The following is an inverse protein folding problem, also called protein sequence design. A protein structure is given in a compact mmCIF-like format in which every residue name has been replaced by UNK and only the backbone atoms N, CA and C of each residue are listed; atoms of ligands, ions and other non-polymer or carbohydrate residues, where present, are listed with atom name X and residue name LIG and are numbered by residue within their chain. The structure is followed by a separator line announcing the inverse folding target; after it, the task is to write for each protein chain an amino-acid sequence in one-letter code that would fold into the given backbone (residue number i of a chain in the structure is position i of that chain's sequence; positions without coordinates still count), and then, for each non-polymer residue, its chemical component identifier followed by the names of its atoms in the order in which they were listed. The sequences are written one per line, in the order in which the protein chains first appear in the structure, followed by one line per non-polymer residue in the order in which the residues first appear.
data_IF_659318745449
#
_entry.id   IF_659318745449
#
_cell.length_a   1.000
_cell.length_b   1.000
_cell.length_c   1.000
_cell.angle_alpha   90.00
_cell.angle_beta   90.00
_cell.angle_gamma   90.00
#
_symmetry.space_group_name_H-M   'P 1'
#
loop_
_entity.id
_entity.type
_entity.pdbx_description
1 polymer ?
#
# COMPACT_ATOMS: atom_id res chain seq x y z
N UNK A 1 -0.14 -32.88 -14.05
CA UNK A 1 -0.36 -32.01 -15.11
C UNK A 1 -1.55 -31.73 -15.42
N UNK A 2 -1.72 -30.35 -16.27
CA UNK A 2 -2.81 -30.35 -17.21
C UNK A 2 -2.61 -30.70 -18.75
N UNK A 3 -3.52 -31.31 -19.31
CA UNK A 3 -3.16 -31.27 -21.08
C UNK A 3 -2.91 -30.46 -21.49
N UNK A 4 -2.20 -30.16 -22.52
CA UNK A 4 -1.62 -28.81 -23.37
C UNK A 4 -1.54 -29.39 -24.72
N UNK A 5 -1.14 -28.35 -25.48
CA UNK A 5 -0.90 -28.60 -27.30
C UNK A 5 1.05 -27.69 -27.20
N UNK A 6 1.52 -28.34 -27.63
CA UNK A 6 2.99 -27.58 -28.42
C UNK A 6 2.57 -27.72 -29.60
N UNK A 7 3.20 -26.48 -29.73
CA UNK A 7 2.85 -26.13 -31.31
C UNK A 7 3.87 -25.40 -32.23
N UNK A 8 4.96 -25.43 -32.98
CA UNK A 8 6.30 -25.19 -33.56
C UNK A 8 5.66 -24.16 -34.41
N UNK A 9 6.56 -23.07 -33.98
CA UNK A 9 6.17 -21.98 -34.70
C UNK A 9 6.56 -21.79 -36.04
N UNK A 10 5.71 -21.37 -37.26
CA UNK A 10 6.72 -21.39 -38.96
C UNK A 10 7.96 -19.84 -38.59
N UNK A 11 8.46 -20.56 -39.05
CA UNK A 11 10.24 -19.79 -39.12
C UNK A 11 9.51 -18.02 -40.06
N UNK A 12 8.67 -18.56 -41.11
CA UNK A 12 7.43 -17.60 -42.08
C UNK A 12 6.60 -17.44 -41.74
N UNK A 13 5.65 -16.15 -41.48
CA UNK A 13 4.22 -16.82 -41.18
C UNK A 13 3.30 -16.19 -42.05
N UNK A 14 2.80 -17.08 -43.01
CA UNK A 14 1.25 -16.55 -43.90
C UNK A 14 0.24 -16.91 -43.56
N UNK A 15 -0.44 -15.57 -42.90
CA UNK A 15 -1.61 -15.41 -42.21
C UNK A 15 -2.83 -16.30 -43.33
N UNK A 16 -2.61 -16.72 -44.41
CA UNK A 16 -3.60 -18.10 -44.65
C UNK A 16 -3.12 -19.41 -44.48
N UNK A 17 -1.90 -19.46 -43.75
CA UNK A 17 -1.73 -20.81 -43.75
C UNK A 17 -1.38 -21.35 -42.60
N UNK A 18 -2.31 -21.76 -41.68
CA UNK A 18 -2.32 -22.11 -40.41
C UNK A 18 -1.46 -23.62 -40.15
N UNK A 19 -1.21 -24.24 -40.91
CA UNK A 19 -0.56 -25.78 -41.25
C UNK A 19 1.22 -25.25 -40.45
N UNK A 20 0.93 -26.19 -39.39
CA UNK A 20 2.47 -26.30 -38.28
C UNK A 20 2.62 -27.29 -37.69
N UNK A 21 3.56 -27.44 -37.13
CA UNK A 21 4.06 -28.82 -36.67
C UNK A 21 3.78 -28.88 -35.33
N UNK A 22 2.45 -29.92 -34.60
CA UNK A 22 2.05 -29.73 -33.05
C UNK A 22 1.83 -31.03 -32.48
N UNK A 23 1.98 -31.11 -30.89
CA UNK A 23 2.58 -32.31 -30.65
C UNK A 23 0.93 -31.62 -29.29
N UNK A 24 0.43 -33.16 -29.01
CA UNK A 24 -0.96 -32.89 -27.62
C UNK A 24 -0.30 -33.81 -26.34
N UNK A 25 0.17 -32.88 -25.60
CA UNK A 25 0.77 -33.35 -24.15
C UNK A 25 -0.90 -33.67 -23.39
N UNK A 26 -0.83 -35.24 -22.52
CA UNK A 26 -1.81 -35.68 -21.59
C UNK A 26 -0.95 -36.07 -20.31
N UNK A 27 -1.12 -35.54 -19.65
CA UNK A 27 -0.47 -35.92 -18.50
C UNK A 27 1.05 -35.70 -18.23
N UNK A 28 1.81 -37.07 -18.17
CA UNK A 28 3.18 -37.27 -18.78
C UNK A 28 3.53 -38.03 -20.10
N UNK A 29 2.65 -37.88 -20.82
CA UNK A 29 2.99 -38.64 -22.27
C UNK A 29 2.59 -37.64 -23.26
N UNK A 30 3.53 -37.70 -24.49
CA UNK A 30 2.97 -37.03 -25.79
C UNK A 30 2.72 -38.23 -26.78
N UNK A 31 1.37 -37.76 -27.02
CA UNK A 31 0.50 -38.11 -27.78
C UNK A 31 0.53 -39.06 -28.87
N UNK A 32 1.06 -37.52 -29.60
CA UNK A 32 0.81 -37.69 -30.98
C UNK A 32 1.56 -36.52 -31.31
N UNK A 33 2.93 -36.59 -32.83
CA UNK A 33 3.01 -35.61 -33.78
C UNK A 33 2.32 -35.62 -34.90
N UNK A 34 2.07 -34.43 -35.21
CA UNK A 34 0.94 -34.05 -36.63
C UNK A 34 1.51 -32.99 -37.29
N UNK A 35 1.17 -32.38 -38.20
CA UNK A 35 1.74 -31.43 -39.32
C UNK A 35 0.18 -31.42 -39.83
N UNK A 36 -0.34 -30.42 -39.31
CA UNK A 36 -1.41 -29.60 -40.12
C UNK A 36 -2.27 -28.08 -39.08
N UNK A 37 -3.32 -28.06 -39.55
CA UNK A 37 -3.91 -26.87 -38.67
C UNK A 37 -5.38 -27.10 -37.71
N UNK A 38 -5.26 -28.77 -37.63
CA UNK A 38 -6.34 -29.02 -36.41
C UNK A 38 -5.96 -28.61 -34.98
N UNK A 39 -4.53 -28.27 -34.97
CA UNK A 39 -4.21 -27.66 -33.61
C UNK A 39 -5.07 -26.41 -32.80
N UNK A 40 -5.82 -26.25 -33.19
CA UNK A 40 -7.00 -25.32 -33.03
C UNK A 40 -7.96 -25.73 -33.00
N UNK A 41 -8.35 -26.62 -33.21
CA UNK A 41 -9.27 -27.39 -32.51
C UNK A 41 -9.65 -28.00 -30.90
N UNK A 42 -7.93 -28.34 -30.70
CA UNK A 42 -8.19 -28.76 -29.67
C UNK A 42 -8.76 -28.44 -28.33
N UNK A 43 -8.64 -26.93 -27.88
CA UNK A 43 -9.62 -26.33 -26.85
C UNK A 43 -8.48 -26.34 -25.69
N UNK A 44 -7.02 -26.72 -25.94
CA UNK A 44 -6.24 -27.00 -24.53
C UNK A 44 -5.10 -26.09 -24.71
N UNK A 45 -4.74 -25.70 -23.27
CA UNK A 45 -3.70 -24.62 -23.60
C UNK A 45 -2.50 -24.74 -23.87
N UNK A 46 -2.45 -23.51 -25.06
CA UNK A 46 -1.17 -23.66 -25.79
C UNK A 46 -0.09 -23.29 -25.68
N UNK A 47 1.29 -24.32 -25.82
CA UNK A 47 2.41 -23.48 -25.84
C UNK A 47 3.58 -23.42 -27.16
N UNK A 48 3.71 -22.31 -27.50
CA UNK A 48 4.47 -21.99 -28.57
C UNK A 48 5.91 -22.36 -28.50
N UNK A 49 6.72 -23.23 -29.49
CA UNK A 49 7.51 -23.15 -29.38
C UNK A 49 8.46 -22.49 -30.87
N UNK A 50 9.06 -21.41 -30.37
CA UNK A 50 9.74 -20.72 -31.37
C UNK A 50 10.73 -21.39 -32.37
N UNK A 51 11.18 -21.11 -34.03
CA UNK A 51 12.21 -21.67 -34.35
C UNK A 51 13.38 -21.59 -33.99
N UNK A 52 14.65 -22.23 -33.96
CA UNK A 52 15.77 -22.54 -33.99
C UNK A 52 16.09 -20.95 -34.88
N UNK A 53 16.22 -20.99 -35.74
CA UNK A 53 16.82 -20.02 -36.83
C UNK A 53 16.40 -18.57 -36.49
N UNK A 54 15.22 -18.25 -35.61
CA UNK A 54 14.89 -17.03 -35.15
C UNK A 54 15.08 -16.67 -33.53
N UNK A 55 15.97 -17.38 -32.79
CA UNK A 55 16.62 -17.45 -31.66
C UNK A 55 17.72 -18.13 -31.12
N UNK A 56 18.69 -16.50 -30.61
CA UNK A 56 19.94 -17.22 -29.95
C UNK A 56 19.80 -17.30 -28.84
N UNK A 57 20.67 -18.56 -28.55
CA UNK A 57 20.36 -19.12 -27.15
C UNK A 57 22.39 -19.04 -26.75
N UNK A 58 22.19 -18.53 -25.45
CA UNK A 58 23.94 -18.37 -24.84
C UNK A 58 23.80 -18.88 -23.44
N UNK A 59 24.93 -19.43 -22.94
CA UNK A 59 24.64 -20.07 -22.03
C UNK A 59 25.68 -19.43 -20.76
N UNK A 60 25.58 -18.40 -20.36
CA UNK A 60 26.74 -17.50 -19.75
C UNK A 60 27.43 -18.39 -18.14
N UNK A 61 28.09 -18.64 -17.73
CA UNK A 61 28.87 -18.74 -16.18
C UNK A 61 28.72 -17.94 -15.13
N UNK A 62 28.28 -18.41 -14.49
CA UNK A 62 28.13 -18.07 -12.90
C UNK A 62 29.21 -17.29 -12.21
N UNK A 63 29.02 -16.08 -11.75
CA UNK A 63 30.19 -15.45 -10.71
C UNK A 63 29.78 -15.65 -9.49
N UNK A 64 29.42 -16.26 -8.54
CA UNK A 64 29.31 -16.12 -7.34
C UNK A 64 27.68 -15.96 -6.94
N UNK A 65 27.11 -15.33 -8.21
CA UNK A 65 25.87 -13.65 -7.69
C UNK A 65 24.59 -14.96 -7.41
N UNK A 66 23.37 -14.24 -6.69
CA UNK A 66 22.23 -14.74 -6.27
C UNK A 66 21.78 -15.11 -7.75
N UNK A 67 20.54 -16.15 -7.63
CA UNK A 67 20.13 -16.68 -9.23
C UNK A 67 19.63 -15.55 -10.13
N UNK A 68 19.36 -14.54 -9.47
CA UNK A 68 18.52 -13.17 -10.18
C UNK A 68 19.37 -12.27 -10.07
N UNK A 69 20.28 -12.05 -9.66
CA UNK A 69 21.42 -11.23 -10.21
C UNK A 69 22.07 -11.91 -11.26
N UNK A 70 22.65 -12.92 -11.60
CA UNK A 70 23.10 -13.88 -12.39
C UNK A 70 22.03 -13.69 -13.93
N UNK A 71 20.89 -13.49 -13.80
CA UNK A 71 20.02 -13.73 -14.44
C UNK A 71 19.70 -12.38 -15.48
N UNK A 72 19.77 -11.23 -14.69
CA UNK A 72 19.63 -10.66 -14.83
C UNK A 72 21.08 -9.48 -15.45
N UNK A 73 22.15 -9.78 -15.48
CA UNK A 73 23.39 -9.66 -15.70
C UNK A 73 23.60 -10.08 -17.41
N UNK A 74 22.87 -11.01 -17.16
CA UNK A 74 23.22 -12.69 -18.16
C UNK A 74 21.92 -11.84 -19.15
N UNK A 75 20.81 -11.58 -19.18
CA UNK A 75 19.81 -11.06 -20.02
C UNK A 75 20.46 -9.76 -20.45
N UNK A 76 20.99 -8.81 -19.35
CA UNK A 76 21.70 -7.56 -20.21
C UNK A 76 22.51 -7.81 -21.12
N UNK A 77 24.07 -8.65 -21.01
CA UNK A 77 25.19 -8.77 -21.69
C UNK A 77 24.34 -9.56 -22.98
N UNK A 78 23.69 -10.00 -23.14
CA UNK A 78 22.75 -11.03 -23.94
C UNK A 78 22.69 -9.88 -25.34
N UNK A 79 22.06 -8.85 -24.22
CA UNK A 79 21.46 -8.21 -25.48
C UNK A 79 22.56 -7.16 -25.77
N UNK A 80 23.35 -6.54 -25.13
CA UNK A 80 24.93 -6.35 -25.77
C UNK A 80 25.51 -6.67 -26.62
N UNK A 81 26.10 -8.24 -26.57
CA UNK A 81 26.23 -8.85 -27.75
C UNK A 81 25.35 -8.96 -28.99
N UNK A 82 24.32 -8.96 -28.91
CA UNK A 82 23.27 -8.60 -30.06
C UNK A 82 24.00 -8.00 -31.13
N UNK A 83 23.94 -7.98 -32.56
CA UNK A 83 24.51 -7.50 -33.46
C UNK A 83 23.19 -6.40 -34.04
N UNK A 84 21.94 -6.84 -33.55
CA UNK A 84 20.76 -5.26 -34.09
C UNK A 84 20.79 -4.42 -32.75
N UNK A 85 20.00 -3.15 -32.97
CA UNK A 85 19.91 -2.19 -31.93
C UNK A 85 19.33 -2.99 -30.66
N UNK A 86 19.63 -2.56 -29.64
CA UNK A 86 19.06 -3.01 -28.25
C UNK A 86 17.86 -2.93 -27.97
N UNK A 87 17.10 -1.82 -28.18
CA UNK A 87 15.79 -1.41 -28.48
C UNK A 87 14.75 -2.42 -29.21
N UNK A 88 15.36 -2.85 -30.21
CA UNK A 88 14.57 -3.63 -31.45
C UNK A 88 15.08 -5.52 -30.19
N UNK A 89 15.78 -5.84 -30.07
CA UNK A 89 15.83 -7.20 -29.19
C UNK A 89 15.10 -7.05 -27.78
N UNK A 90 14.50 -9.04 -27.67
CA UNK A 90 14.08 -9.48 -26.70
C UNK A 90 14.63 -10.16 -26.10
N UNK A 91 15.26 -9.85 -24.89
CA UNK A 91 15.95 -11.26 -24.01
C UNK A 91 15.61 -11.51 -22.75
N UNK A 92 15.43 -12.69 -22.93
CA UNK A 92 15.14 -13.82 -21.16
C UNK A 92 16.16 -14.78 -21.14
N UNK A 93 16.70 -14.59 -19.47
CA UNK A 93 16.94 -15.55 -18.90
C UNK A 93 16.34 -16.30 -17.88
N UNK A 94 17.45 -17.60 -17.60
CA UNK A 94 16.35 -18.71 -16.90
C UNK A 94 17.23 -19.61 -16.98
N UNK A 95 16.85 -20.97 -15.86
CA UNK A 95 17.91 -22.32 -15.82
C UNK A 95 17.13 -23.15 -16.99
N UNK A 96 18.69 -23.83 -17.69
CA UNK A 96 17.90 -24.86 -18.17
C UNK A 96 18.75 -25.99 -17.71
N UNK A 97 18.14 -26.85 -17.43
CA UNK A 97 19.05 -28.34 -16.86
C UNK A 97 20.20 -27.95 -15.91
N UNK A 98 19.55 -26.54 -14.74
CA UNK A 98 20.61 -26.40 -14.04
C UNK A 98 21.78 -25.39 -14.04
N UNK A 99 21.93 -25.17 -15.14
CA UNK A 99 22.74 -23.98 -16.03
C UNK A 99 21.69 -22.93 -16.29
N UNK A 100 22.62 -21.73 -15.95
CA UNK A 100 21.84 -20.38 -16.57
C UNK A 100 21.75 -19.96 -18.65
N UNK A 101 21.12 -20.02 -18.90
CA UNK A 101 20.52 -19.76 -19.79
C UNK A 101 19.69 -18.50 -20.88
N UNK A 102 20.02 -17.64 -21.49
CA UNK A 102 19.61 -16.59 -22.56
C UNK A 102 19.33 -16.74 -23.50
N UNK A 103 17.62 -16.57 -23.61
CA UNK A 103 17.30 -16.64 -25.27
C UNK A 103 17.12 -14.91 -25.45
N UNK A 104 17.66 -14.63 -26.76
CA UNK A 104 17.44 -13.55 -27.78
C UNK A 104 16.84 -13.83 -28.98
N UNK A 105 15.58 -13.03 -28.89
CA UNK A 105 14.73 -12.84 -30.21
C UNK A 105 14.68 -11.29 -30.37
N UNK A 106 14.58 -11.14 -31.88
CA UNK A 106 13.71 -10.07 -32.86
C UNK A 106 12.42 -9.80 -32.35
N UNK A 107 12.23 -8.08 -31.93
CA UNK A 107 10.77 -7.85 -31.59
C UNK A 107 9.49 -8.01 -32.15
N UNK A 108 10.59 -8.08 -33.86
CA UNK A 108 9.86 -8.49 -35.19
C UNK A 108 8.83 -9.29 -35.13
N UNK A 109 10.10 -10.32 -34.96
CA UNK A 109 9.71 -12.11 -35.10
C UNK A 109 8.60 -12.12 -34.12
N UNK A 110 8.52 -11.80 -32.89
CA UNK A 110 7.78 -12.21 -31.85
C UNK A 110 6.43 -11.28 -31.90
N UNK A 111 6.41 -10.38 -32.30
CA UNK A 111 5.12 -9.52 -33.39
C UNK A 111 4.56 -10.15 -34.31
N UNK A 112 5.29 -11.11 -35.19
CA UNK A 112 4.69 -11.88 -36.61
C UNK A 112 3.96 -12.95 -35.96
N UNK A 113 5.03 -13.49 -34.87
CA UNK A 113 4.18 -15.08 -34.51
C UNK A 113 3.26 -14.77 -33.29
N UNK A 114 2.86 -13.56 -32.55
CA UNK A 114 1.65 -13.37 -31.95
C UNK A 114 0.39 -12.54 -32.71
N UNK A 115 0.42 -12.27 -33.95
CA UNK A 115 -0.37 -11.27 -34.93
C UNK A 115 -0.71 -13.37 -35.72
N UNK A 116 0.00 -13.70 -35.96
CA UNK A 116 0.02 -14.45 -36.90
C UNK A 116 -1.29 -15.73 -36.14
N UNK A 117 -0.68 -16.09 -34.64
CA UNK A 117 -1.49 -17.00 -33.49
C UNK A 117 -3.37 -16.44 -33.29
N UNK A 118 -3.12 -14.71 -33.79
CA UNK A 118 -4.35 -14.21 -33.15
C UNK A 118 -4.96 -14.00 -34.21
N UNK A 119 -4.59 -13.78 -35.43
CA UNK A 119 -5.55 -13.72 -36.84
C UNK A 119 -5.84 -15.54 -36.47
N UNK A 120 -5.45 -16.47 -36.38
CA UNK A 120 -5.59 -17.76 -35.85
C UNK A 120 -6.86 -18.09 -34.67
N UNK A 121 -6.78 -17.30 -34.33
CA UNK A 121 -7.93 -17.15 -33.01
C UNK A 121 -7.23 -17.75 -31.60
N UNK A 122 -5.73 -18.26 -32.00
CA UNK A 122 -5.33 -18.67 -31.00
C UNK A 122 -3.95 -17.60 -29.64
N UNK A 123 -3.85 -17.61 -28.60
CA UNK A 123 -3.54 -17.15 -27.47
C UNK A 123 -2.38 -17.83 -26.32
N UNK A 124 -1.38 -18.43 -27.14
CA UNK A 124 -0.04 -19.14 -26.08
C UNK A 124 -0.02 -18.81 -25.15
N UNK A 125 -0.22 -19.30 -24.06
CA UNK A 125 0.02 -19.32 -22.80
C UNK A 125 1.88 -19.03 -22.44
N UNK A 126 2.80 -20.08 -23.09
CA UNK A 126 4.19 -19.43 -23.00
C UNK A 126 4.56 -19.52 -24.24
N UNK A 127 5.95 -19.02 -24.83
CA UNK A 127 6.40 -19.47 -26.04
C UNK A 127 7.90 -19.60 -25.49
N UNK A 128 8.10 -20.67 -25.78
CA UNK A 128 9.77 -20.98 -25.55
C UNK A 128 10.77 -21.76 -26.64
N UNK A 129 11.78 -21.34 -26.71
CA UNK A 129 12.81 -21.41 -27.60
C UNK A 129 12.98 -22.96 -27.97
N UNK A 130 12.87 -23.53 -29.21
CA UNK A 130 12.73 -25.39 -29.64
C UNK A 130 14.51 -25.18 -29.73
N UNK A 131 14.66 -24.62 -29.62
CA UNK A 131 16.61 -25.14 -29.22
C UNK A 131 16.84 -25.36 -27.85
N UNK A 132 16.25 -25.32 -27.19
CA UNK A 132 15.89 -25.62 -25.18
C UNK A 132 15.74 -27.02 -25.28
N UNK A 133 15.55 -27.75 -26.09
CA UNK A 133 15.15 -29.07 -26.50
C UNK A 133 16.33 -30.09 -26.38
N UNK A 134 17.23 -29.15 -26.94
CA UNK A 134 18.48 -29.90 -26.97
C UNK A 134 20.04 -30.10 -25.90
N UNK A 135 19.78 -30.70 -24.90
CA UNK A 135 20.53 -30.60 -23.62
C UNK A 135 22.00 -29.73 -24.06
N UNK A 136 22.84 -28.97 -23.35
CA UNK A 136 23.56 -28.54 -23.69
C UNK A 136 24.69 -29.33 -23.26
N UNK A 137 25.47 -30.12 -24.49
CA UNK A 137 26.65 -31.03 -24.39
C UNK A 137 28.11 -30.34 -25.40
N UNK A 138 28.89 -31.25 -25.08
CA UNK A 138 30.21 -30.83 -25.69
C UNK A 138 30.34 -31.51 -26.85
N UNK A 139 29.72 -32.70 -26.67
CA UNK A 139 29.46 -33.09 -28.42
C UNK A 139 28.49 -32.47 -29.92
N UNK A 140 28.89 -32.65 -30.07
CA UNK A 140 27.56 -32.48 -31.71
C UNK A 140 26.69 -33.27 -31.14
N UNK A 141 25.27 -33.04 -31.41
CA UNK A 141 24.16 -33.52 -31.11
C UNK A 141 22.64 -32.71 -32.48
N UNK A 142 22.33 -33.19 -32.60
CA UNK A 142 21.07 -33.00 -33.84
C UNK A 142 19.98 -33.67 -33.68
N UNK A 143 19.02 -32.93 -33.98
CA UNK A 143 17.59 -33.07 -33.25
C UNK A 143 16.97 -32.95 -35.14
N UNK A 144 15.82 -33.54 -35.19
CA UNK A 144 14.72 -33.13 -36.19
C UNK A 144 13.15 -32.57 -35.51
N UNK A 145 12.73 -31.45 -35.88
CA UNK A 145 11.61 -30.98 -35.36
C UNK A 145 10.45 -30.29 -36.44
N UNK A 146 9.51 -31.27 -37.01
CA UNK A 146 8.75 -31.25 -38.03
C UNK A 146 9.92 -31.27 -39.12
N UNK A 147 9.69 -29.83 -40.03
CA UNK A 147 10.40 -30.13 -41.12
C UNK A 147 12.21 -29.36 -40.76
N UNK A 148 11.88 -29.06 -40.07
CA UNK A 148 13.45 -28.09 -39.43
C UNK A 148 14.49 -29.37 -38.61
N UNK A 149 15.52 -29.52 -39.38
CA UNK A 149 16.98 -29.82 -38.55
C UNK A 149 17.53 -29.00 -37.70
N UNK A 150 17.89 -29.53 -36.63
CA UNK A 150 18.72 -28.26 -35.26
C UNK A 150 19.92 -29.11 -34.74
N UNK A 151 20.72 -28.28 -35.15
CA UNK A 151 22.42 -28.88 -34.73
C UNK A 151 22.45 -28.23 -33.32
N UNK A 152 23.56 -28.83 -32.79
CA UNK A 152 23.82 -28.26 -31.23
C UNK A 152 25.17 -28.77 -30.16
N UNK A 153 26.22 -28.23 -29.85
CA UNK A 153 27.49 -28.26 -29.20
C UNK A 153 27.72 -27.18 -28.59
N UNK A 154 28.68 -27.27 -27.01
CA UNK A 154 29.00 -26.52 -26.66
C UNK A 154 28.18 -24.97 -26.11
N UNK A 155 26.29 -25.15 -26.23
CA UNK A 155 26.00 -23.31 -26.05
C UNK A 155 25.48 -22.76 -27.46
N UNK A 156 26.30 -23.39 -28.45
CA UNK A 156 25.78 -23.00 -29.78
C UNK A 156 24.40 -24.13 -30.36
N UNK A 157 23.69 -23.20 -30.74
CA UNK A 157 22.32 -23.93 -31.41
C UNK A 157 22.12 -23.17 -32.58
N UNK A 158 22.06 -24.12 -33.79
CA UNK A 158 22.25 -23.19 -34.97
C UNK A 158 20.92 -24.63 -35.79
N UNK A 159 20.04 -24.19 -36.79
CA UNK A 159 19.65 -24.89 -37.92
C UNK A 159 20.66 -25.96 -38.35
N UNK A 160 20.29 -26.87 -38.85
CA UNK A 160 21.05 -28.02 -39.23
C UNK A 160 20.95 -28.16 -41.07
N UNK A 161 21.47 -27.15 -41.49
CA UNK A 161 21.42 -26.74 -43.20
C UNK A 161 22.98 -27.66 -43.60
N UNK A 162 22.66 -28.05 -44.20
CA UNK A 162 23.99 -29.32 -45.01
C UNK A 162 25.29 -28.20 -45.33
N UNK A 163 25.34 -27.06 -45.67
CA UNK A 163 26.13 -26.42 -46.08
C UNK A 163 26.80 -25.46 -44.54
N UNK A 164 25.88 -25.84 -44.01
CA UNK A 164 26.44 -24.95 -42.60
C UNK A 164 27.07 -26.17 -41.08
N UNK A 165 26.79 -27.31 -41.39
CA UNK A 165 27.61 -28.38 -40.85
C UNK A 165 28.37 -29.12 -41.39
N UNK A 166 28.68 -28.72 -42.67
CA UNK A 166 30.26 -28.98 -43.35
C UNK A 166 30.85 -27.75 -42.99
N UNK A 167 30.55 -26.72 -42.71
CA UNK A 167 31.28 -25.70 -42.08
C UNK A 167 31.61 -25.52 -40.49
N UNK A 168 30.69 -26.18 -40.02
CA UNK A 168 31.02 -25.88 -38.18
C UNK A 168 31.58 -27.54 -37.81
N UNK A 169 31.40 -28.61 -38.00
CA UNK A 169 31.79 -30.23 -38.06
C UNK A 169 32.63 -30.44 -38.38
N UNK A 170 34.16 -30.77 -38.00
CA UNK A 170 34.94 -30.87 -38.38
C UNK A 170 35.15 -32.58 -38.76
N UNK A 171 35.80 -32.63 -40.14
CA UNK A 171 35.82 -34.18 -40.98
C UNK A 171 36.08 -35.22 -39.60
N UNK A 172 35.42 -35.66 -39.69
CA UNK A 172 35.85 -37.18 -38.56
C UNK A 172 35.22 -37.00 -37.02
N UNK A 173 34.32 -35.69 -36.94
CA UNK A 173 33.51 -35.72 -35.10
C UNK A 173 32.11 -36.58 -35.88
N UNK A 174 31.91 -37.01 -34.67
CA UNK A 174 30.57 -37.37 -34.76
C UNK A 174 29.46 -36.94 -33.88
N UNK A 175 28.56 -36.74 -34.95
CA UNK A 175 27.35 -36.05 -34.97
C UNK A 175 25.99 -36.72 -34.48
N UNK A 176 25.83 -37.22 -32.78
CA UNK A 176 24.65 -38.06 -32.16
C UNK A 176 23.69 -37.30 -32.34
N UNK A 177 22.66 -38.27 -32.85
CA UNK A 177 21.29 -37.98 -33.32
C UNK A 177 20.21 -37.95 -31.69
N UNK A 178 19.49 -37.34 -31.57
CA UNK A 178 18.90 -37.38 -30.27
C UNK A 178 17.43 -38.52 -30.47
N UNK A 179 17.61 -39.81 -29.78
CA UNK A 179 16.61 -40.56 -30.15
C UNK A 179 15.32 -39.83 -29.68
N UNK A 180 14.08 -40.31 -30.57
CA UNK A 180 12.46 -39.42 -30.53
C UNK A 180 12.19 -39.85 -28.63
N UNK A 181 12.41 -40.61 -27.97
CA UNK A 181 12.33 -40.54 -26.78
C UNK A 181 12.34 -39.60 -26.11
N UNK A 182 13.82 -39.32 -25.86
CA UNK A 182 14.30 -38.35 -25.18
C UNK A 182 13.54 -36.58 -25.93
N UNK A 183 13.23 -37.27 -27.06
CA UNK A 183 12.90 -35.18 -27.60
C UNK A 183 11.32 -35.28 -26.64
N UNK A 184 10.78 -36.12 -26.83
CA UNK A 184 9.13 -36.62 -25.80
C UNK A 184 9.30 -36.17 -24.28
N UNK A 185 10.60 -36.44 -24.08
CA UNK A 185 10.98 -36.12 -22.60
C UNK A 185 11.61 -34.63 -22.33
N UNK A 186 11.77 -34.31 -22.96
CA UNK A 186 12.02 -32.97 -23.16
C UNK A 186 11.15 -32.54 -23.55
N UNK A 187 10.23 -32.36 -24.53
CA UNK A 187 9.03 -31.78 -24.69
C UNK A 187 8.34 -31.43 -23.38
N UNK A 188 7.82 -32.80 -22.68
CA UNK A 188 7.28 -32.44 -21.63
C UNK A 188 7.88 -31.81 -20.11
N UNK A 189 9.67 -31.80 -20.11
CA UNK A 189 10.30 -31.05 -19.26
C UNK A 189 10.03 -29.47 -19.54
N UNK A 190 9.86 -29.04 -20.42
CA UNK A 190 10.12 -27.58 -21.10
C UNK A 190 8.76 -27.09 -21.20
N UNK A 191 7.64 -28.07 -20.80
CA UNK A 191 6.47 -27.25 -20.91
C UNK A 191 5.60 -27.61 -19.29
N UNK A 192 6.69 -28.88 -18.70
CA UNK A 192 6.48 -28.18 -17.30
C UNK A 192 6.71 -27.07 -16.50
N UNK A 193 8.47 -26.78 -16.76
CA UNK A 193 9.41 -25.78 -15.80
C UNK A 193 9.09 -24.42 -16.77
N UNK A 194 8.87 -24.31 -17.88
CA UNK A 194 9.11 -23.31 -19.10
C UNK A 194 10.23 -21.87 -18.54
N UNK A 195 11.47 -22.65 -18.39
CA UNK A 195 12.75 -22.42 -18.03
C UNK A 195 13.19 -21.01 -19.39
N UNK A 196 12.87 -20.73 -19.99
CA UNK A 196 12.90 -19.40 -21.10
C UNK A 196 11.55 -18.86 -21.74
N UNK A 197 10.72 -18.53 -21.05
CA UNK A 197 9.73 -18.23 -21.28
C UNK A 197 9.91 -16.83 -22.29
N UNK A 198 9.56 -16.47 -23.47
CA UNK A 198 10.08 -15.51 -24.46
C UNK A 198 8.21 -14.39 -24.05
N UNK A 199 7.32 -15.04 -23.07
CA UNK A 199 5.95 -13.90 -23.17
C UNK A 199 6.42 -13.37 -21.67
N UNK A 200 7.29 -12.27 -21.52
CA UNK A 200 7.66 -11.92 -20.74
C UNK A 200 7.76 -10.34 -20.88
N UNK A 201 7.83 -9.24 -20.42
CA UNK A 201 8.20 -8.29 -20.08
C UNK A 201 6.91 -7.50 -21.55
N UNK A 202 7.42 -7.02 -22.47
CA UNK A 202 6.17 -6.31 -23.34
C UNK A 202 5.48 -7.16 -23.85
N UNK A 203 6.00 -8.29 -24.22
CA UNK A 203 5.29 -9.33 -24.60
C UNK A 203 4.16 -10.42 -23.93
N UNK A 204 4.21 -9.73 -22.60
CA UNK A 204 3.84 -10.65 -21.51
C UNK A 204 2.26 -10.55 -21.81
N UNK A 205 1.50 -11.57 -21.75
CA UNK A 205 0.31 -12.77 -21.71
C UNK A 205 -0.38 -11.25 -20.35
N UNK A 206 -1.34 -10.47 -21.51
CA UNK A 206 -2.29 -9.04 -20.71
C UNK A 206 -3.36 -10.25 -20.24
N UNK A 207 -3.11 -10.59 -19.36
CA UNK A 207 -4.06 -11.75 -17.91
C UNK A 207 -5.14 -10.60 -17.39
N UNK A 208 -6.17 -10.56 -18.68
CA UNK A 208 -7.36 -10.16 -17.82
C UNK A 208 -7.67 -11.19 -16.52
N UNK A 209 -7.37 -10.53 -15.36
CA UNK A 209 -7.47 -11.09 -13.87
C UNK A 209 -9.13 -11.63 -13.75
N UNK A 210 -9.10 -13.34 -14.07
CA UNK A 210 -10.28 -13.67 -14.01
C UNK A 210 -10.53 -13.99 -12.62
N UNK A 211 -10.82 -12.91 -11.96
CA UNK A 211 -11.11 -12.43 -10.74
C UNK A 211 -11.67 -13.53 -10.15
N UNK A 212 -11.08 -14.87 -9.44
CA UNK A 212 -11.96 -15.49 -8.76
C UNK A 212 -12.78 -15.38 -7.61
N UNK A 213 -13.82 -15.30 -7.85
CA UNK A 213 -15.13 -14.99 -7.37
C UNK A 213 -15.58 -15.37 -5.88
N UNK A 214 -14.68 -16.24 -5.66
CA UNK A 214 -14.94 -17.26 -4.60
C UNK A 214 -13.90 -16.17 -3.54
N UNK A 215 -12.68 -15.88 -4.15
CA UNK A 215 -11.63 -15.33 -3.32
C UNK A 215 -12.16 -13.48 -3.59
N UNK A 216 -13.23 -13.06 -4.49
CA UNK A 216 -13.75 -11.86 -4.07
C UNK A 216 -14.55 -11.87 -2.69
N UNK A 217 -15.37 -13.16 -2.88
CA UNK A 217 -16.16 -12.85 -1.82
C UNK A 217 -15.68 -12.98 -0.46
N UNK A 218 -14.41 -13.41 -0.48
CA UNK A 218 -14.01 -13.73 0.89
C UNK A 218 -13.56 -12.43 1.26
N UNK A 219 -12.47 -11.64 0.42
CA UNK A 219 -12.19 -10.42 0.42
C UNK A 219 -13.22 -9.36 0.76
N UNK A 220 -14.20 -9.38 0.28
CA UNK A 220 -15.89 -8.31 0.32
C UNK A 220 -16.07 -8.79 1.74
N UNK A 221 -16.16 -10.39 2.44
CA UNK A 221 -16.71 -10.55 3.63
C UNK A 221 -15.40 -10.05 4.54
N UNK A 222 -13.95 -10.28 4.17
CA UNK A 222 -13.32 -9.61 5.07
C UNK A 222 -13.58 -7.97 5.25
N UNK A 223 -13.84 -7.49 4.38
CA UNK A 223 -13.92 -6.03 4.01
C UNK A 223 -15.06 -5.16 4.61
N UNK A 224 -16.19 -6.00 4.95
CA UNK A 224 -17.44 -5.70 5.36
C UNK A 224 -17.19 -6.10 6.74
N UNK A 225 -16.16 -6.97 7.45
CA UNK A 225 -16.21 -7.09 8.97
C UNK A 225 -15.52 -6.14 9.78
N UNK A 226 -14.86 -5.31 8.83
CA UNK A 226 -14.14 -4.32 9.48
C UNK A 226 -14.98 -2.99 10.20
N UNK A 227 -15.71 -2.52 8.92
CA UNK A 227 -16.85 -1.31 9.67
C UNK A 227 -17.91 -2.03 10.83
N UNK A 228 -17.87 -3.13 10.45
CA UNK A 228 -19.15 -4.42 11.53
C UNK A 228 -18.47 -3.97 13.06
N UNK A 229 -17.25 -4.34 13.10
CA UNK A 229 -16.74 -4.47 14.39
C UNK A 229 -16.19 -2.93 14.52
N UNK A 230 -15.96 -2.00 13.92
CA UNK A 230 -15.91 -0.40 14.42
C UNK A 230 -17.25 -0.13 15.03
N UNK A 231 -18.75 -0.47 14.22
CA UNK A 231 -19.99 0.11 14.89
C UNK A 231 -20.27 -1.00 16.07
N UNK A 232 -20.35 -1.97 16.25
CA UNK A 232 -19.85 -2.77 17.53
C UNK A 232 -19.10 -2.19 18.61
N UNK A 233 -17.72 -1.37 18.29
CA UNK A 233 -16.90 -0.86 19.13
C UNK A 233 -17.91 0.55 19.71
N UNK A 234 -17.95 1.19 18.57
CA UNK A 234 -18.71 2.54 18.91
C UNK A 234 -20.25 2.21 19.70
N UNK A 235 -20.86 1.39 19.57
CA UNK A 235 -22.05 0.61 20.51
C UNK A 235 -21.72 0.65 21.98
N UNK A 236 -20.64 -0.30 22.12
CA UNK A 236 -20.16 -0.76 23.13
C UNK A 236 -19.63 0.52 24.66
N UNK A 237 -19.00 1.84 23.64
CA UNK A 237 -18.58 2.83 23.87
C UNK A 237 -19.69 3.59 24.59
N UNK A 238 -20.75 3.70 23.47
CA UNK A 238 -21.93 4.73 23.98
C UNK A 238 -22.59 4.03 25.16
N UNK A 239 -23.00 2.72 25.03
CA UNK A 239 -23.39 2.33 26.19
C UNK A 239 -22.85 2.93 27.67
N UNK A 240 -21.60 2.28 27.51
CA UNK A 240 -21.03 2.63 28.52
C UNK A 240 -20.56 3.74 28.94
N UNK A 241 -20.74 5.52 28.42
CA UNK A 241 -20.78 6.33 28.60
C UNK A 241 -22.05 6.84 29.53
N UNK A 242 -23.11 6.23 28.59
CA UNK A 242 -24.49 6.53 29.62
C UNK A 242 -24.60 6.01 30.57
N UNK A 243 -23.96 4.57 30.83
CA UNK A 243 -23.83 3.73 32.09
C UNK A 243 -22.63 4.76 33.41
N UNK A 244 -21.86 5.37 33.14
CA UNK A 244 -21.09 6.11 33.70
C UNK A 244 -21.24 7.57 34.00
N UNK A 245 -21.98 8.17 32.88
CA UNK A 245 -22.93 9.25 33.31
C UNK A 245 -24.17 9.35 34.25
N UNK A 246 -24.89 8.34 34.08
CA UNK A 246 -26.04 8.17 35.08
C UNK A 246 -25.33 7.73 36.82
N UNK A 247 -24.42 7.06 36.74
CA UNK A 247 -23.58 6.89 37.78
C UNK A 247 -23.33 8.28 38.50
N UNK A 248 -22.62 9.22 37.74
CA UNK A 248 -21.85 10.41 38.27
C UNK A 248 -23.17 11.34 38.42
N UNK A 249 -24.40 11.32 37.83
CA UNK A 249 -25.54 11.99 38.26
C UNK A 249 -26.28 11.43 39.89
N UNK A 250 -26.25 10.04 39.77
CA UNK A 250 -26.82 9.77 41.02
C UNK A 250 -26.15 9.80 42.23
N UNK A 251 -24.40 10.22 41.80
CA UNK A 251 -23.47 10.16 43.16
C UNK A 251 -23.89 11.33 43.26
N UNK A 252 -23.71 12.60 42.41
CA UNK A 252 -23.85 13.69 42.40
C UNK A 252 -25.04 14.21 43.28
N UNK A 253 -26.60 13.85 42.62
CA UNK A 253 -27.81 14.06 43.67
C UNK A 253 -27.90 13.38 44.97
N UNK A 254 -27.20 12.79 45.82
CA UNK A 254 -27.00 11.96 46.78
C UNK A 254 -26.20 12.78 47.59
N UNK A 255 -24.99 13.21 46.97
CA UNK A 255 -23.79 13.97 47.95
C UNK A 255 -24.63 15.51 48.33
N UNK A 256 -25.18 15.86 47.10
CA UNK A 256 -26.14 17.56 47.20
C UNK A 256 -27.34 17.58 47.99
N UNK A 257 -28.12 16.05 47.94
CA UNK A 257 -29.01 16.34 48.83
C UNK A 257 -28.82 15.95 50.47
N UNK A 258 -27.70 15.30 50.68
CA UNK A 258 -27.01 15.05 51.96
C UNK A 258 -26.25 16.28 52.55
N UNK A 259 -25.97 17.20 52.03
CA UNK A 259 -25.11 18.78 51.68
C UNK A 259 -26.53 19.11 52.44
N UNK A 260 -27.69 19.36 51.62
CA UNK A 260 -28.54 20.37 51.33
C UNK A 260 -29.84 19.85 52.68
N UNK A 261 -29.98 18.69 52.79
CA UNK A 261 -30.84 18.07 53.57
C UNK A 261 -32.45 18.08 53.15
N UNK A 262 -32.56 17.70 51.96
CA UNK A 262 -33.50 17.71 51.27
C UNK A 262 -33.12 17.02 49.84
N UNK A 263 -34.02 16.59 49.35
CA UNK A 263 -34.09 15.42 48.31
C UNK A 263 -34.02 16.46 47.11
N UNK A 264 -32.79 16.49 46.02
CA UNK A 264 -32.55 17.22 44.93
C UNK A 264 -31.72 15.92 43.72
N UNK A 265 -32.34 16.05 42.54
CA UNK A 265 -31.60 16.00 41.45
C UNK A 265 -30.71 16.22 40.91
N UNK A 266 -29.90 15.62 40.59
CA UNK A 266 -28.78 15.78 39.78
C UNK A 266 -28.99 17.12 38.85
N UNK A 267 -29.42 16.89 37.84
CA UNK A 267 -29.84 18.62 37.23
C UNK A 267 -30.31 19.73 37.68
N UNK A 268 -30.84 19.64 38.98
CA UNK A 268 -31.56 20.62 40.40
C UNK A 268 -29.68 20.44 41.28
N UNK A 269 -28.63 20.09 41.38
CA UNK A 269 -28.32 20.16 42.13
C UNK A 269 -27.15 21.25 42.55
N UNK A 270 -26.52 21.64 41.14
CA UNK A 270 -25.95 23.14 41.28
C UNK A 270 -26.74 24.36 41.45
N UNK A 271 -27.98 24.30 41.63
CA UNK A 271 -28.68 26.03 41.81
C UNK A 271 -29.26 25.57 42.93
N UNK A 272 -29.29 24.32 43.29
CA UNK A 272 -29.82 24.19 44.97
C UNK A 272 -28.31 24.66 45.99
N UNK A 273 -27.36 24.18 45.44
CA UNK A 273 -26.26 24.87 46.14
C UNK A 273 -25.68 26.21 46.08
N UNK A 274 -25.70 26.53 45.19
CA UNK A 274 -25.81 28.01 44.76
C UNK A 274 -26.70 28.80 45.28
N UNK A 275 -27.83 28.00 45.82
CA UNK A 275 -28.80 28.89 46.63
C UNK A 275 -28.96 29.03 48.27
N UNK A 276 -28.37 27.58 48.53
CA UNK A 276 -27.97 27.69 49.99
C UNK A 276 -27.06 28.38 50.04
N UNK A 277 -25.97 28.15 49.29
CA UNK A 277 -24.13 29.07 49.68
C UNK A 277 -25.42 30.66 49.69
N UNK A 278 -26.12 31.11 48.92
CA UNK A 278 -26.57 32.43 48.52
C UNK A 278 -26.75 32.71 50.12
N UNK A 279 -27.99 32.38 50.22
CA UNK A 279 -28.84 32.39 51.17
C UNK A 279 -28.02 32.18 53.28
N UNK A 280 -26.88 31.83 53.56
CA UNK A 280 -25.99 31.73 54.49
C UNK A 280 -25.33 33.13 54.61
N UNK A 281 -25.96 33.81 55.72
CA UNK A 281 -25.13 35.38 55.45
C UNK A 281 -23.68 35.09 56.30
N UNK A 282 -22.20 35.33 54.82
CA UNK A 282 -20.79 35.41 55.25
C UNK A 282 -20.48 34.12 54.45
N UNK A 283 -21.08 33.72 53.34
CA UNK A 283 -20.87 32.23 52.66
C UNK A 283 -20.54 32.30 51.67
N UNK A 284 -20.66 33.54 50.84
CA UNK A 284 -20.63 33.92 49.75
C UNK A 284 -18.37 33.54 49.45
N UNK A 285 -18.13 32.38 49.56
CA UNK A 285 -16.81 31.98 49.42
C UNK A 285 -16.20 32.16 47.90
N UNK A 286 -17.10 32.69 47.41
CA UNK A 286 -16.39 33.19 45.81
C UNK A 286 -15.70 34.45 45.64
N UNK A 287 -14.44 34.67 45.59
CA UNK A 287 -13.60 36.21 45.91
C UNK A 287 -14.05 36.85 44.15
N UNK A 288 -14.87 35.89 43.20
CA UNK A 288 -14.62 36.27 41.95
C UNK A 288 -15.61 37.60 41.34
N UNK A 289 -16.83 37.44 42.48
CA UNK A 289 -17.93 38.64 41.93
C UNK A 289 -17.37 39.78 42.18
N UNK A 290 -17.31 39.98 43.68
CA UNK A 290 -16.77 41.40 44.04
C UNK A 290 -15.37 41.90 43.24
N UNK A 291 -14.38 40.84 42.96
CA UNK A 291 -13.43 41.13 41.98
C UNK A 291 -13.35 41.68 40.37
N UNK A 292 -14.68 41.05 39.85
CA UNK A 292 -14.97 41.43 38.89
C UNK A 292 -15.83 42.75 38.74
N UNK A 293 -16.44 42.91 40.01
CA UNK A 293 -17.27 44.26 40.47
C UNK A 293 -15.97 45.41 39.94
N UNK A 294 -15.05 45.32 40.94
CA UNK A 294 -14.10 46.43 40.81
C UNK A 294 -12.90 46.27 40.01
N UNK A 295 -12.40 45.22 38.74
CA UNK A 295 -12.02 45.49 37.72
C UNK A 295 -12.96 46.04 36.81
N UNK A 296 -14.68 45.81 36.91
CA UNK A 296 -14.92 46.17 35.82
C UNK A 296 -15.55 47.86 35.81
N UNK A 297 -15.23 48.05 36.78
CA UNK A 297 -15.07 50.03 37.02
C UNK A 297 -13.72 50.22 37.23
N UNK A 298 -12.67 49.85 37.51
CA UNK A 298 -11.29 50.04 37.11
C UNK A 298 -11.38 50.76 35.70
N UNK A 299 -11.73 49.47 35.02
CA UNK A 299 -10.92 49.69 33.46
C UNK A 299 -12.18 50.86 33.01
N UNK A 300 -13.46 51.41 33.48
CA UNK A 300 -14.12 52.87 32.91
C UNK A 300 -13.29 53.91 33.37
N UNK A 301 -12.20 53.88 34.52
CA UNK A 301 -11.54 55.20 35.12
C UNK A 301 -10.04 55.15 34.56
N UNK A 302 -10.05 55.99 33.39
CA UNK A 302 -8.36 56.19 33.07
C UNK A 302 -7.30 56.95 34.15
N UNK A 303 -6.40 56.24 35.20
CA UNK A 303 -6.13 57.69 35.77
C UNK A 303 -6.15 56.72 37.04
N UNK A 304 -6.47 56.07 37.42
CA UNK A 304 -6.75 54.78 38.64
C UNK A 304 -5.68 53.56 38.57
N UNK A 305 -4.88 53.24 39.34
CA UNK A 305 -4.34 52.37 39.25
C UNK A 305 -4.24 51.33 40.68
N UNK A 306 -4.36 49.76 40.31
CA UNK A 306 -4.35 48.90 41.73
C UNK A 306 -2.63 48.84 42.76
N UNK A 307 -2.94 48.83 43.68
CA UNK A 307 -1.54 49.05 44.15
C UNK A 307 -1.35 47.60 44.43
N UNK A 308 -2.07 46.83 45.13
CA UNK A 308 -2.50 45.66 46.16
C UNK A 308 -3.89 45.58 46.54
N UNK A 309 -4.45 44.07 46.30
CA UNK A 309 -5.15 43.43 46.53
C UNK A 309 -5.38 42.66 47.23
N UNK A 310 -6.21 42.52 48.53
CA UNK A 310 -6.02 40.81 49.21
C UNK A 310 -7.92 40.92 49.75
N UNK A 311 -7.77 39.60 49.27
CA UNK A 311 -9.13 38.98 50.06
C UNK A 311 -9.02 38.55 51.36
N UNK A 312 -9.71 39.12 52.47
CA UNK A 312 -10.34 38.18 53.67
C UNK A 312 -10.42 37.39 53.98
N UNK A 313 -10.55 36.06 54.94
CA UNK A 313 -11.02 35.36 54.99
C UNK A 313 -12.72 35.61 56.06
N UNK A 314 -12.52 36.83 56.17
CA UNK A 314 -13.94 37.48 56.66
C UNK A 314 -14.97 38.15 55.73
N UNK A 315 -14.57 37.43 54.46
CA UNK A 315 -15.29 37.97 53.49
C UNK A 315 -14.99 38.94 52.70
N UNK A 316 -14.36 40.09 53.26
CA UNK A 316 -14.35 41.33 52.63
C UNK A 316 -12.93 41.44 51.37
N UNK A 317 -12.78 41.93 50.66
CA UNK A 317 -12.11 42.55 49.73
C UNK A 317 -11.39 43.86 49.84
N UNK A 318 -10.20 43.89 50.76
CA UNK A 318 -9.43 45.19 50.63
C UNK A 318 -8.61 45.30 49.48
N UNK A 319 -8.65 46.36 48.40
CA UNK A 319 -7.87 46.87 47.70
C UNK A 319 -7.07 48.32 48.22
N UNK A 320 -5.68 48.33 47.39
CA UNK A 320 -5.28 49.85 47.97
C UNK A 320 -4.99 50.47 46.49
N UNK A 321 -5.82 51.47 46.02
CA UNK A 321 -5.51 52.12 45.14
C UNK A 321 -4.77 53.19 44.90
N UNK A 322 -4.03 53.85 43.63
CA UNK A 322 -3.41 54.92 43.79
C UNK A 322 -4.09 55.61 42.27
N UNK A 323 -4.17 57.05 42.94
CA UNK A 323 -4.91 58.03 41.78
C UNK A 323 -4.06 59.16 41.44
N UNK A 324 -4.11 59.84 40.42
CA UNK A 324 -3.20 60.95 40.27
C UNK A 324 -4.09 62.32 40.57
N UNK A 325 -5.57 62.23 40.62
CA UNK A 325 -6.44 63.37 41.30
C UNK A 325 -7.55 62.37 42.26
N UNK A 326 -7.75 63.22 43.12
CA UNK A 326 -9.16 62.56 44.56
C UNK A 326 -9.96 62.62 44.14
N UNK A 327 -10.98 63.00 42.90
CA UNK A 327 -11.97 63.39 42.33
C UNK A 327 -11.75 62.00 41.74
N UNK A 328 -11.35 61.08 41.05
CA UNK A 328 -11.28 59.80 40.50
C UNK A 328 -11.43 58.77 41.32
N UNK A 329 -10.89 58.58 42.44
CA UNK A 329 -11.11 57.88 43.72
C UNK A 329 -12.39 58.09 44.12
N UNK A 330 -12.96 59.47 44.50
CA UNK A 330 -14.36 59.64 44.69
C UNK A 330 -15.50 59.18 43.70
N UNK A 331 -15.51 59.15 42.84
CA UNK A 331 -15.89 58.44 41.23
C UNK A 331 -16.08 57.11 41.56
N UNK A 332 -15.14 56.75 41.83
CA UNK A 332 -15.14 55.15 42.05
C UNK A 332 -15.55 54.45 43.16
N UNK A 333 -15.55 55.37 44.21
CA UNK A 333 -16.58 54.95 45.51
C UNK A 333 -18.01 54.98 45.48
N UNK A 334 -18.63 56.35 44.47
CA UNK A 334 -19.88 56.33 44.39
C UNK A 334 -20.60 55.31 42.98
N UNK A 335 -19.72 54.97 42.24
CA UNK A 335 -20.00 53.79 41.47
C UNK A 335 -20.16 51.96 42.07
N UNK A 336 -19.34 51.72 42.84
CA UNK A 336 -19.54 50.80 43.56
C UNK A 336 -20.42 50.51 44.62
N UNK A 337 -20.43 51.62 45.47
CA UNK A 337 -21.60 52.16 46.28
C UNK A 337 -23.44 51.70 45.49
N UNK A 338 -23.49 52.33 44.03
CA UNK A 338 -24.91 52.30 43.63
C UNK A 338 -24.79 50.81 42.95
N UNK A 339 -23.50 50.21 42.91
CA UNK A 339 -23.85 48.63 42.62
C UNK A 339 -23.83 47.77 44.35
N UNK A 340 -24.46 48.71 45.36
CA UNK A 340 -24.88 47.83 46.52
C UNK A 340 -23.78 47.42 47.47
N UNK A 341 -22.53 47.90 47.30
CA UNK A 341 -21.45 47.66 47.70
C UNK A 341 -21.38 48.53 49.00
N UNK A 342 -20.90 48.06 50.39
CA UNK A 342 -20.72 49.02 51.50
C UNK A 342 -19.16 49.38 51.22
N UNK A 343 -18.82 50.39 50.75
CA UNK A 343 -17.37 50.67 50.96
C UNK A 343 -16.59 51.69 52.11
N UNK A 344 -15.72 51.58 52.61
CA UNK A 344 -14.84 52.32 53.50
C UNK A 344 -13.58 52.55 53.21
N UNK A 345 -13.30 53.62 52.96
CA UNK A 345 -11.87 54.65 52.56
C UNK A 345 -11.42 55.01 53.36
N UNK A 346 -10.11 55.12 53.26
CA UNK A 346 -9.44 56.15 53.70
C UNK A 346 -8.11 56.22 53.38
N UNK A 347 -8.24 57.63 52.81
CA UNK A 347 -6.63 58.40 51.79
C UNK A 347 -5.59 58.65 52.47
N UNK A 348 -4.41 58.40 51.97
CA UNK A 348 -3.63 59.20 52.40
C UNK A 348 -2.20 59.50 51.86
N UNK A 349 -1.77 60.39 51.66
CA UNK A 349 -0.44 60.94 50.69
C UNK A 349 0.52 59.87 50.26
N UNK A 350 0.96 59.69 49.83
CA UNK A 350 2.08 58.62 49.40
C UNK A 350 3.59 59.39 49.02
N UNK A 351 4.57 58.38 48.66
CA UNK A 351 5.91 58.87 48.78
C UNK A 351 6.37 59.77 47.91
N UNK A 352 5.34 59.69 46.40
CA UNK A 352 5.98 59.73 44.95
C UNK A 352 5.23 61.08 44.47
N UNK A 353 4.48 61.69 45.40
CA UNK A 353 3.20 62.88 44.82
C UNK A 353 1.74 62.20 45.03
N UNK A 354 1.72 60.85 44.70
CA UNK A 354 0.44 60.36 44.34
C UNK A 354 -0.50 59.71 45.38
N UNK A 355 -1.58 60.21 45.77
CA UNK A 355 -3.28 59.69 46.35
C UNK A 355 -3.36 58.29 46.74
N UNK A 356 -3.02 57.85 47.60
CA UNK A 356 -2.88 56.36 47.90
C UNK A 356 -4.44 56.26 48.22
N UNK A 357 -5.26 55.47 48.40
CA UNK A 357 -6.67 55.44 48.74
C UNK A 357 -6.83 53.81 48.99
N UNK A 358 -6.65 53.35 51.01
CA UNK A 358 -7.02 51.98 51.02
C UNK A 358 -8.73 51.68 50.88
N UNK A 359 -9.11 50.94 50.30
CA UNK A 359 -10.48 50.38 50.32
C UNK A 359 -11.17 49.49 50.46
N UNK A 360 -11.65 49.26 51.73
CA UNK A 360 -12.77 48.28 52.00
C UNK A 360 -13.94 47.51 51.75
N UNK A 361 -14.31 47.07 50.64
CA UNK A 361 -15.34 46.90 49.97
C UNK A 361 -15.92 45.39 50.64
N UNK A 362 -17.31 45.33 51.67
CA UNK A 362 -18.12 44.47 51.85
C UNK A 362 -19.20 44.40 50.93
N UNK A 363 -19.99 43.43 50.34
CA UNK A 363 -21.00 42.89 49.82
C UNK A 363 -22.20 43.53 50.66
N UNK A 364 -22.82 44.94 50.93
CA UNK A 364 -24.23 45.00 51.78
C UNK A 364 -25.08 43.88 51.78
N UNK A 365 -25.74 44.13 52.65
CA UNK A 365 -26.96 43.07 53.27
C UNK A 365 -28.48 42.73 52.08
#
# INVERSE_FOLDING_TARGET
MSDATLLLLPAVCDPADATACWWRLSGDAVLSDHVDADWRSQGLPLIALAPVASVRLDFPDRHGETARQAQAIARSAAIEQGMADAATLHAVAGLLDERLATAVVANGSMIEWLDWLAAHGADPVAILPAGALIPPSENWSSLTLGPDGVLARGGLVAPDEPAMRDMLVEPGEEVELLPPHLVHQRLLALAQLLPLNLRTGRFARRRLLLLDWRRLRELAALALLIPLLGLVMGLALMIRLDQDASRLEAETARLTSAAIGQEVSAAAAAAALDTRIGATPGASGSPFPPLAALYQQLQQLQGVTAVSVTYRPDGTLAASLAATRVEDINRLLLSLQRLGYRVTASTRPGASGQMIADLTLRSAE
#
